data_IF_787792872798
#
_entry.id   IF_787792872798
#
_cell.length_a   1.000
_cell.length_b   1.000
_cell.length_c   1.000
_cell.angle_alpha   90.00
_cell.angle_beta   90.00
_cell.angle_gamma   90.00
#
_symmetry.space_group_name_H-M   'P 1'
#
loop_
_entity.id
_entity.type
_entity.pdbx_description
1 polymer ?
#
# COMPACT_ATOMS: atom_id res chain seq x y z
N UNK A 1 -15.09 42.57 8.96
CA UNK A 1 -15.13 41.92 9.46
C UNK A 1 -14.55 40.81 9.79
N UNK A 2 -13.65 40.45 10.71
CA UNK A 2 -12.67 39.77 11.19
C UNK A 2 -13.45 38.02 11.15
N UNK A 3 -12.80 37.14 10.58
CA UNK A 3 -13.11 35.61 10.55
C UNK A 3 -13.65 35.21 12.30
N UNK A 4 -12.69 36.20 13.17
CA UNK A 4 -12.73 35.56 14.18
C UNK A 4 -13.64 35.88 14.87
N UNK A 5 -14.54 37.21 14.57
CA UNK A 5 -15.67 37.90 15.22
C UNK A 5 -17.01 37.09 14.57
N UNK A 6 -17.34 36.29 13.64
CA UNK A 6 -18.08 35.21 13.25
C UNK A 6 -18.10 34.28 13.62
N UNK A 7 -16.91 33.39 14.20
CA UNK A 7 -16.74 32.22 15.37
C UNK A 7 -17.40 32.82 16.80
N UNK A 8 -16.89 33.92 17.23
CA UNK A 8 -16.68 34.38 18.47
C UNK A 8 -18.30 34.48 18.32
N UNK A 9 -19.07 35.00 17.65
CA UNK A 9 -20.85 35.25 18.08
C UNK A 9 -21.25 33.85 17.34
N UNK A 10 -21.18 32.53 16.49
CA UNK A 10 -21.83 31.70 16.51
C UNK A 10 -21.39 30.17 17.70
N UNK A 11 -20.15 30.42 17.84
CA UNK A 11 -20.14 29.58 19.01
C UNK A 11 -20.32 30.17 20.29
N UNK A 12 -20.84 31.21 20.72
CA UNK A 12 -21.31 32.17 21.61
C UNK A 12 -19.68 32.36 22.81
N UNK A 13 -18.70 32.36 22.35
CA UNK A 13 -17.40 32.39 22.93
C UNK A 13 -16.62 34.00 23.22
N UNK A 14 -16.41 34.11 24.12
CA UNK A 14 -16.00 35.39 24.58
C UNK A 14 -15.05 36.15 23.96
N UNK A 15 -13.54 35.25 23.44
CA UNK A 15 -12.75 35.51 23.21
C UNK A 15 -12.12 34.71 21.92
N UNK A 16 -10.86 35.15 21.61
CA UNK A 16 -10.36 33.94 20.66
C UNK A 16 -10.12 32.82 21.10
N UNK A 17 -9.59 32.95 22.31
CA UNK A 17 -8.98 31.80 22.73
C UNK A 17 -9.64 30.19 23.61
N UNK A 18 -10.94 30.94 23.19
CA UNK A 18 -12.58 30.63 23.70
C UNK A 18 -13.15 29.60 22.33
N UNK A 19 -12.74 30.21 21.42
CA UNK A 19 -12.89 29.48 20.12
C UNK A 19 -11.57 28.44 19.57
N UNK A 20 -10.66 29.11 20.07
CA UNK A 20 -9.34 28.12 19.60
C UNK A 20 -9.77 26.95 20.90
N UNK A 21 -10.03 27.03 21.80
CA UNK A 21 -10.10 25.65 22.98
C UNK A 21 -11.55 24.92 22.26
N UNK A 22 -12.56 25.79 22.38
CA UNK A 22 -13.81 25.20 21.34
C UNK A 22 -13.56 24.21 20.07
N UNK A 23 -12.63 25.12 19.44
CA UNK A 23 -12.31 23.83 18.26
C UNK A 23 -10.84 22.81 18.17
N UNK A 24 -10.43 23.10 18.90
CA UNK A 24 -9.61 21.57 19.67
C UNK A 24 -10.14 20.91 20.20
N UNK A 25 -10.94 21.37 21.22
CA UNK A 25 -11.77 20.20 22.31
C UNK A 25 -12.96 19.39 21.09
N UNK A 26 -13.19 19.85 19.58
CA UNK A 26 -14.43 19.41 18.80
C UNK A 26 -13.57 18.57 17.99
N UNK A 27 -11.99 19.07 17.66
CA UNK A 27 -11.42 17.87 16.81
C UNK A 27 -10.97 17.19 17.82
N UNK A 28 -10.96 16.78 18.91
CA UNK A 28 -10.42 15.24 19.83
C UNK A 28 -11.35 14.11 19.51
N UNK A 29 -13.06 14.47 18.69
CA UNK A 29 -13.48 13.34 19.05
C UNK A 29 -13.51 12.99 17.27
N UNK A 30 -12.84 12.00 17.13
CA UNK A 30 -12.82 11.07 15.70
C UNK A 30 -14.01 10.26 15.59
N UNK A 31 -15.09 10.88 14.68
CA UNK A 31 -16.13 10.25 14.01
C UNK A 31 -15.50 9.18 13.25
N UNK A 32 -15.61 7.52 12.98
CA UNK A 32 -15.93 6.93 11.95
C UNK A 32 -17.05 6.79 11.55
N UNK A 33 -16.84 6.02 10.54
CA UNK A 33 -18.09 5.60 9.58
C UNK A 33 -17.42 4.25 9.19
N UNK A 34 -18.31 3.04 8.87
CA UNK A 34 -18.13 1.95 8.90
C UNK A 34 -17.26 1.16 7.90
N UNK A 35 -16.72 2.49 6.58
CA UNK A 35 -15.76 2.05 6.02
C UNK A 35 -14.54 2.21 6.26
N UNK A 36 -14.74 3.28 7.28
CA UNK A 36 -13.09 3.77 8.12
C UNK A 36 -12.28 2.01 8.42
N UNK A 37 -13.27 0.93 8.89
CA UNK A 37 -12.48 -0.12 9.68
C UNK A 37 -11.88 -0.98 8.20
N UNK A 38 -11.10 -1.97 8.79
CA UNK A 38 -10.46 -2.70 7.37
C UNK A 38 -11.61 -3.54 6.45
N UNK A 39 -11.11 -3.66 5.61
CA UNK A 39 -12.33 -3.90 4.26
C UNK A 39 -12.13 -5.67 3.88
N UNK A 40 -12.16 -6.57 5.18
CA UNK A 40 -11.80 -7.46 5.36
C UNK A 40 -12.24 -8.54 3.92
N UNK A 41 -13.66 -8.31 3.64
CA UNK A 41 -13.85 -9.01 2.32
C UNK A 41 -12.95 -8.81 0.89
N UNK A 42 -13.17 -7.27 0.75
CA UNK A 42 -12.68 -7.18 -0.30
C UNK A 42 -10.75 -8.22 -0.16
N UNK A 43 -9.75 -7.60 1.19
CA UNK A 43 -8.69 -8.18 1.16
C UNK A 43 -8.86 -9.71 0.65
N UNK A 44 -9.62 -10.33 1.72
CA UNK A 44 -9.94 -12.02 1.82
C UNK A 44 -10.13 -12.14 -0.16
N UNK A 45 -11.14 -11.57 -0.70
CA UNK A 45 -11.47 -12.04 -2.29
C UNK A 45 -10.50 -11.64 -3.05
N UNK A 46 -9.57 -10.67 -2.78
CA UNK A 46 -8.44 -10.33 -3.70
C UNK A 46 -7.12 -11.41 -3.45
N UNK A 47 -6.73 -11.86 -2.45
CA UNK A 47 -5.61 -12.73 -2.08
C UNK A 47 -6.31 -14.34 -2.73
N UNK A 48 -7.77 -14.41 -2.26
CA UNK A 48 -8.34 -15.63 -2.72
C UNK A 48 -8.19 -15.60 -4.31
N UNK A 49 -8.02 -14.73 -4.74
CA UNK A 49 -8.32 -14.78 -6.33
C UNK A 49 -6.64 -15.05 -6.88
N UNK A 50 -5.88 -14.81 -6.58
CA UNK A 50 -4.20 -15.50 -6.26
C UNK A 50 -3.66 -16.30 -5.50
N UNK A 51 -4.52 -16.81 -4.54
CA UNK A 51 -3.50 -17.99 -3.45
C UNK A 51 -3.14 -19.01 -4.25
N UNK A 52 -3.50 -19.71 -5.21
CA UNK A 52 -2.69 -20.99 -6.10
C UNK A 52 -1.56 -20.04 -6.33
N UNK A 53 -1.26 -19.12 -6.93
CA UNK A 53 0.15 -18.54 -7.36
C UNK A 53 0.60 -18.07 -6.38
N UNK A 54 0.44 -17.55 -4.96
CA UNK A 54 0.90 -17.14 -3.73
C UNK A 54 1.37 -18.27 -3.00
N UNK A 55 0.81 -19.59 -3.06
CA UNK A 55 1.30 -20.83 -3.04
C UNK A 55 2.16 -21.65 -3.81
N UNK A 56 2.19 -20.92 -4.96
CA UNK A 56 4.10 -21.40 -5.51
C UNK A 56 5.23 -21.02 -4.73
N UNK A 57 5.28 -20.03 -4.33
CA UNK A 57 6.03 -19.03 -3.47
C UNK A 57 6.29 -19.72 -2.93
N UNK A 58 5.84 -20.28 -1.89
CA UNK A 58 6.04 -21.01 -0.61
C UNK A 58 7.19 -22.03 -0.84
N UNK A 59 7.14 -22.48 -2.04
CA UNK A 59 8.21 -23.30 -2.52
C UNK A 59 9.47 -22.59 -2.03
N UNK A 60 9.93 -21.14 -2.13
CA UNK A 60 11.11 -20.42 -1.82
C UNK A 60 11.65 -20.12 -0.35
N UNK A 61 10.41 -20.97 0.56
CA UNK A 61 10.62 -20.31 2.06
C UNK A 61 11.61 -21.31 2.80
N UNK A 62 12.70 -20.70 3.27
CA UNK A 62 14.15 -21.24 3.90
C UNK A 62 14.89 -21.96 2.90
N UNK A 63 15.03 -21.50 1.63
CA UNK A 63 15.59 -21.61 0.58
C UNK A 63 17.04 -21.51 1.18
N UNK A 64 18.27 -22.32 0.87
CA UNK A 64 19.61 -21.66 1.03
C UNK A 64 20.16 -21.02 -0.11
N UNK A 65 19.81 -21.55 -1.50
CA UNK A 65 20.49 -20.62 -2.83
C UNK A 65 19.26 -20.00 -3.27
N UNK A 66 18.22 -19.45 -2.57
CA UNK A 66 17.31 -18.77 -2.90
C UNK A 66 17.13 -17.75 -4.34
N UNK A 67 18.44 -17.50 -4.51
CA UNK A 67 17.87 -16.64 -5.72
C UNK A 67 17.98 -17.97 -7.05
N UNK A 68 18.68 -18.83 -7.03
CA UNK A 68 18.59 -19.70 -7.72
C UNK A 68 17.34 -20.32 -8.14
N UNK A 69 16.76 -20.79 -6.92
CA UNK A 69 15.70 -21.07 -6.82
C UNK A 69 14.81 -20.74 -7.48
N UNK A 70 14.84 -19.21 -6.90
CA UNK A 70 13.78 -18.53 -7.46
C UNK A 70 13.35 -18.46 -9.37
N UNK A 71 15.09 -18.32 -10.09
CA UNK A 71 15.10 -18.64 -11.26
C UNK A 71 14.01 -19.76 -11.65
N UNK A 72 14.59 -20.72 -11.12
CA UNK A 72 14.08 -21.89 -11.81
C UNK A 72 12.74 -21.97 -11.50
N UNK A 73 12.37 -21.67 -10.69
CA UNK A 73 10.32 -21.06 -9.93
C UNK A 73 9.79 -20.13 -11.33
N UNK A 74 10.57 -19.08 -11.36
CA UNK A 74 9.82 -18.27 -11.98
C UNK A 74 9.35 -18.82 -13.72
N UNK A 75 11.15 -19.47 -14.38
CA UNK A 75 10.74 -20.02 -15.67
C UNK A 75 9.82 -21.23 -15.56
N UNK A 76 9.33 -21.57 -14.73
CA UNK A 76 8.76 -23.09 -14.88
C UNK A 76 7.29 -22.66 -14.31
N UNK A 77 6.77 -21.42 -13.56
CA UNK A 77 5.49 -21.05 -13.46
C UNK A 77 5.65 -19.37 -13.54
N UNK A 78 5.36 -18.94 -14.90
CA UNK A 78 5.93 -17.37 -15.37
C UNK A 78 4.75 -17.04 -14.68
N UNK A 79 3.46 -17.22 -14.19
CA UNK A 79 2.49 -16.49 -13.56
C UNK A 79 2.89 -15.57 -11.74
N UNK A 80 3.96 -16.71 -11.42
CA UNK A 80 4.26 -16.01 -10.73
C UNK A 80 5.04 -14.64 -10.61
N UNK A 81 5.38 -14.14 -11.84
CA UNK A 81 6.17 -12.48 -11.72
C UNK A 81 5.05 -11.76 -11.81
N UNK A 82 3.66 -12.33 -12.07
CA UNK A 82 2.83 -10.75 -11.59
C UNK A 82 2.16 -10.47 -10.83
N UNK A 83 2.10 -11.74 -9.37
CA UNK A 83 2.32 -11.24 -8.05
C UNK A 83 3.74 -10.56 -7.04
N UNK A 84 4.80 -10.45 -8.29
CA UNK A 84 5.82 -10.11 -6.89
C UNK A 84 5.55 -8.78 -6.59
N UNK A 85 4.90 -7.61 -7.69
CA UNK A 85 4.76 -6.12 -7.06
C UNK A 85 3.78 -6.42 -5.79
N UNK A 86 3.17 -7.34 -5.43
CA UNK A 86 2.48 -7.51 -4.09
C UNK A 86 3.19 -7.47 -3.29
N UNK A 87 4.13 -8.25 -3.14
CA UNK A 87 4.81 -8.59 -2.03
C UNK A 87 5.71 -7.48 -1.22
N UNK A 88 5.83 -6.15 -2.05
CA UNK A 88 6.28 -5.40 -2.35
C UNK A 88 5.94 -4.12 -1.64
N UNK A 89 4.11 -4.76 -1.70
CA UNK A 89 3.25 -3.38 -1.25
C UNK A 89 3.02 -2.48 -2.57
N UNK A 90 2.89 -2.91 -3.86
CA UNK A 90 2.72 -2.47 -5.06
C UNK A 90 1.32 -2.81 -5.85
N UNK A 91 1.00 -1.67 -6.37
CA UNK A 91 -0.27 -2.51 -7.36
C UNK A 91 0.11 -2.21 -8.89
N UNK A 92 0.81 -1.43 -9.22
CA UNK A 92 1.23 -1.25 -10.54
C UNK A 92 1.88 -2.20 -10.91
N UNK A 93 1.94 -3.21 -12.62
CA UNK A 93 3.10 -4.45 -12.63
C UNK A 93 3.93 -3.29 -13.81
N UNK A 94 4.18 -2.24 -13.47
CA UNK A 94 5.65 -1.71 -13.99
C UNK A 94 6.66 -1.03 -12.49
N UNK A 95 7.10 -0.77 -12.24
CA UNK A 95 8.02 -0.05 -11.91
C UNK A 95 9.41 0.92 -12.46
N UNK A 96 9.57 2.05 -12.16
CA UNK A 96 10.70 2.79 -12.49
C UNK A 96 11.49 2.86 -10.87
N UNK A 97 13.15 2.39 -11.08
CA UNK A 97 13.54 2.62 -10.36
C UNK A 97 14.88 3.19 -10.64
N UNK A 98 15.32 4.32 -9.76
CA UNK A 98 16.55 4.81 -10.34
C UNK A 98 17.64 4.34 -9.82
N UNK A 99 18.63 4.42 -11.03
CA UNK A 99 20.08 3.78 -10.90
C UNK A 99 21.20 4.97 -10.61
N UNK A 100 21.87 4.70 -9.76
CA UNK A 100 23.05 5.97 -9.48
C UNK A 100 23.68 6.03 -10.64
N UNK A 101 24.10 7.48 -10.60
CA UNK A 101 24.37 8.27 -11.83
C UNK A 101 26.19 7.48 -12.12
N UNK A 102 26.01 7.46 -13.52
CA UNK A 102 27.30 7.27 -14.58
C UNK A 102 26.74 8.53 -15.32
N UNK A 103 28.10 9.65 -15.07
CA UNK A 103 28.18 11.11 -15.94
C UNK A 103 27.44 11.77 -15.95
N UNK A 104 26.90 11.90 -14.93
CA UNK A 104 26.17 13.63 -14.62
C UNK A 104 24.33 13.24 -15.55
N UNK A 105 23.75 11.77 -15.75
CA UNK A 105 22.93 11.82 -16.52
C UNK A 105 21.48 10.51 -15.97
N UNK A 106 20.13 11.34 -15.38
CA UNK A 106 19.79 10.81 -14.91
C UNK A 106 19.31 9.30 -15.35
N UNK A 107 19.25 8.00 -14.97
CA UNK A 107 19.09 7.18 -15.26
C UNK A 107 18.18 6.43 -14.76
N UNK A 108 17.19 5.56 -15.24
CA UNK A 108 16.36 4.81 -14.82
C UNK A 108 16.18 3.52 -14.78
N UNK A 109 15.71 2.02 -14.56
CA UNK A 109 15.63 0.90 -15.29
C UNK A 109 13.83 0.74 -14.63
N UNK A 110 13.26 0.18 -16.26
CA UNK A 110 12.20 -0.10 -15.91
C UNK A 110 11.92 -2.07 -15.83
N UNK A 111 11.49 -2.05 -14.53
CA UNK A 111 10.70 -3.66 -14.59
C UNK A 111 9.44 -3.91 -14.39
N UNK A 112 9.04 -5.17 -15.21
CA UNK A 112 7.89 -5.65 -16.05
C UNK A 112 7.39 -6.38 -15.52
N UNK A 113 6.14 -6.66 -14.53
CA UNK A 113 6.02 -7.61 -13.73
C UNK A 113 4.79 -8.38 -15.01
N UNK A 114 4.16 -8.67 -15.82
CA UNK A 114 3.27 -8.96 -16.96
C UNK A 114 3.72 -10.54 -17.50
N UNK A 115 3.01 -11.61 -17.26
CA UNK A 115 3.33 -12.73 -17.71
C UNK A 115 3.53 -13.07 -18.88
N UNK A 116 4.76 -13.56 -19.23
CA UNK A 116 4.54 -14.10 -20.71
C UNK A 116 5.04 -15.65 -20.68
N UNK A 117 4.84 -15.84 -22.12
CA UNK A 117 4.61 -17.50 -22.29
C UNK A 117 6.28 -17.88 -21.51
N UNK A 118 7.25 -17.22 -22.61
CA UNK A 118 8.57 -17.69 -22.10
C UNK A 118 9.67 -16.28 -21.63
N UNK A 119 10.66 -16.49 -20.99
CA UNK A 119 11.42 -15.69 -20.75
C UNK A 119 12.71 -15.43 -21.35
N UNK A 120 13.71 -14.41 -21.67
CA UNK A 120 14.95 -15.11 -21.46
C UNK A 120 15.51 -15.29 -20.90
N UNK A 121 16.88 -15.36 -20.57
CA UNK A 121 17.82 -15.09 -19.63
C UNK A 121 17.74 -14.22 -18.98
N UNK A 122 18.26 -12.70 -20.07
CA UNK A 122 18.46 -11.77 -19.34
C UNK A 122 17.17 -11.19 -18.31
N UNK A 123 16.10 -11.27 -18.66
CA UNK A 123 14.99 -10.60 -17.89
C UNK A 123 14.81 -11.64 -16.80
N UNK A 124 14.81 -12.58 -17.20
CA UNK A 124 15.03 -13.88 -15.32
C UNK A 124 15.92 -13.14 -14.76
N UNK A 125 17.18 -13.21 -14.67
CA UNK A 125 18.38 -11.94 -14.18
C UNK A 125 18.24 -10.97 -13.74
N UNK A 126 17.51 -9.69 -14.62
CA UNK A 126 16.83 -8.89 -14.21
C UNK A 126 15.90 -8.47 -13.62
N UNK A 127 14.88 -9.94 -13.16
CA UNK A 127 13.95 -9.73 -12.40
C UNK A 127 14.33 -10.26 -11.28
N UNK A 128 15.25 -11.05 -10.82
CA UNK A 128 16.16 -11.70 -9.51
C UNK A 128 17.08 -10.74 -9.26
N UNK A 129 17.67 -9.78 -9.87
CA UNK A 129 18.24 -8.72 -9.10
C UNK A 129 17.64 -7.74 -8.33
N UNK A 130 16.07 -7.25 -9.33
CA UNK A 130 14.94 -6.77 -8.56
C UNK A 130 14.88 -7.30 -7.10
N UNK A 131 14.39 -8.89 -7.10
CA UNK A 131 13.87 -9.12 -5.80
C UNK A 131 15.16 -9.33 -4.90
N UNK A 132 16.01 -9.33 -5.25
CA UNK A 132 17.29 -9.32 -4.41
C UNK A 132 17.50 -8.11 -3.63
N UNK A 133 17.52 -6.97 -4.58
CA UNK A 133 17.80 -5.48 -4.57
C UNK A 133 17.03 -4.60 -3.57
N UNK A 134 15.67 -5.44 -3.91
CA UNK A 134 14.43 -4.99 -3.04
C UNK A 134 14.11 -5.25 -1.16
N UNK A 135 15.71 -6.85 -1.10
CA UNK A 135 15.41 -7.66 0.00
C UNK A 135 14.35 -8.64 -0.10
N UNK A 136 13.66 -8.63 -1.33
CA UNK A 136 12.27 -9.84 -1.36
C UNK A 136 13.00 -11.15 -0.49
N UNK A 137 14.38 -11.91 -1.19
CA UNK A 137 14.96 -12.91 -0.66
C UNK A 137 14.87 -12.98 0.55
N UNK A 138 15.14 -12.24 1.67
CA UNK A 138 15.44 -11.84 2.69
C UNK A 138 13.93 -12.10 3.66
N UNK A 139 12.89 -12.16 2.78
CA UNK A 139 11.27 -12.68 3.22
C UNK A 139 11.28 -14.14 3.48
N UNK A 140 12.00 -14.65 1.91
CA UNK A 140 11.69 -15.68 2.13
C UNK A 140 12.81 -16.93 2.91
N UNK A 141 14.37 -16.08 3.24
CA UNK A 141 15.32 -16.69 3.79
C UNK A 141 14.76 -17.08 5.18
N UNK A 142 15.66 -17.83 6.12
CA UNK A 142 15.37 -18.09 7.38
C UNK A 142 14.43 -18.00 7.76
N UNK A 143 12.95 -18.62 7.20
CA UNK A 143 11.77 -18.95 7.86
C UNK A 143 10.90 -17.80 8.31
N UNK A 144 11.59 -16.64 7.87
CA UNK A 144 11.03 -15.21 8.55
C UNK A 144 9.44 -15.21 7.76
N UNK A 145 8.98 -16.08 6.89
CA UNK A 145 7.70 -16.29 6.55
C UNK A 145 6.93 -17.31 7.02
N UNK A 146 6.41 -18.10 6.81
CA UNK A 146 5.41 -19.37 7.28
C UNK A 146 4.81 -19.72 6.01
N UNK A 147 4.21 -18.92 5.17
CA UNK A 147 3.04 -18.37 4.35
C UNK A 147 2.90 -17.42 3.98
N UNK A 148 3.06 -17.74 2.52
CA UNK A 148 3.36 -15.99 1.51
C UNK A 148 1.75 -15.87 1.59
N UNK A 149 0.67 -16.56 1.36
CA UNK A 149 -0.63 -15.94 1.76
C UNK A 149 -0.82 -15.40 3.12
N UNK A 150 -0.58 -15.66 4.22
CA UNK A 150 -0.50 -14.91 5.53
C UNK A 150 0.39 -13.30 5.40
N UNK A 151 1.39 -13.74 4.37
CA UNK A 151 2.11 -12.23 4.40
C UNK A 151 1.36 -11.34 3.81
N UNK A 152 0.95 -11.95 2.64
CA UNK A 152 -0.10 -10.73 1.55
C UNK A 152 -1.11 -10.52 2.28
N UNK A 153 -1.88 -11.44 3.08
CA UNK A 153 -3.10 -10.97 3.74
C UNK A 153 -2.54 -9.69 4.58
N UNK A 154 -1.00 -9.76 5.53
CA UNK A 154 -0.31 -8.69 6.03
C UNK A 154 -0.32 -7.18 5.49
N UNK A 155 0.42 -7.50 3.91
CA UNK A 155 0.59 -6.33 3.42
C UNK A 155 -0.93 -6.13 2.64
N UNK A 156 -1.69 -6.59 2.27
CA UNK A 156 -3.00 -5.56 2.06
C UNK A 156 -3.36 -4.70 3.08
N UNK A 157 -3.81 -5.61 4.38
CA UNK A 157 -4.20 -4.94 5.90
C UNK A 157 -3.44 -3.79 5.80
N UNK A 158 -2.08 -3.95 5.45
CA UNK A 158 -0.97 -2.22 5.77
C UNK A 158 -1.64 -0.98 4.86
N UNK A 159 -1.62 -1.69 3.46
CA UNK A 159 -2.43 -0.91 2.25
C UNK A 159 -3.72 -0.53 2.23
N UNK A 160 -4.52 -1.26 3.02
CA UNK A 160 -5.78 -1.05 3.67
C UNK A 160 -6.11 0.35 4.75
N UNK A 161 -4.83 -0.14 5.46
CA UNK A 161 -4.25 0.81 7.05
C UNK A 161 -4.30 2.03 6.42
N UNK A 162 -3.31 2.23 5.15
CA UNK A 162 -2.90 3.34 4.46
C UNK A 162 -4.38 4.30 4.29
N UNK A 163 -4.74 3.74 3.59
CA UNK A 163 -6.13 4.26 2.61
C UNK A 163 -6.82 5.02 3.85
N UNK A 164 -7.18 4.53 4.91
CA UNK A 164 -8.06 5.17 6.03
C UNK A 164 -8.11 6.43 6.63
N UNK A 165 -7.25 7.19 5.78
CA UNK A 165 -6.07 8.30 6.56
C UNK A 165 -7.48 9.33 5.13
N UNK A 166 -7.40 8.80 3.90
CA UNK A 166 -8.14 9.48 2.99
C UNK A 166 -9.70 9.18 3.28
N UNK A 167 -9.89 8.17 3.88
CA UNK A 167 -11.39 7.49 4.01
C UNK A 167 -12.17 8.63 5.23
N UNK A 168 -11.23 8.64 6.43
CA UNK A 168 -11.66 9.53 7.73
C UNK A 168 -11.59 11.27 6.71
N UNK A 169 -10.71 11.63 6.38
CA UNK A 169 -10.78 12.67 5.60
C UNK A 169 -12.10 13.02 4.52
N UNK A 170 -12.58 12.83 3.77
CA UNK A 170 -13.70 12.35 3.19
C UNK A 170 -15.01 12.09 4.31
N UNK A 171 -15.39 11.56 5.02
CA UNK A 171 -16.32 11.74 6.32
C UNK A 171 -16.39 13.00 6.20
N UNK A 172 -14.81 13.58 6.94
CA UNK A 172 -15.30 14.79 7.52
C UNK A 172 -15.19 16.15 6.49
N UNK A 173 -15.14 16.17 5.15
CA UNK A 173 -15.81 16.52 4.12
C UNK A 173 -17.19 16.12 3.91
N UNK A 174 -17.91 15.36 4.35
CA UNK A 174 -19.38 14.78 4.01
C UNK A 174 -19.91 15.49 4.92
N UNK A 175 -19.81 15.45 6.12
CA UNK A 175 -20.25 16.15 7.45
C UNK A 175 -19.94 17.58 7.36
N UNK A 176 -18.98 18.06 7.01
CA UNK A 176 -18.66 19.25 6.66
C UNK A 176 -19.57 20.22 5.72
N UNK A 177 -20.18 19.37 4.58
CA UNK A 177 -21.22 19.60 3.36
C UNK A 177 -22.12 19.67 4.11
N UNK A 178 -22.88 18.35 4.59
CA UNK A 178 -24.25 18.08 5.79
C UNK A 178 -24.25 19.58 6.35
N UNK A 179 -23.59 19.89 7.29
CA UNK A 179 -23.36 20.87 8.03
C UNK A 179 -23.76 22.25 6.85
N UNK A 180 -22.91 22.68 6.15
CA UNK A 180 -22.97 23.99 5.22
C UNK A 180 -24.44 23.96 4.67
N UNK A 181 -24.74 22.94 4.58
CA UNK A 181 -26.08 22.99 3.29
C UNK A 181 -27.08 23.22 4.41
N UNK A 182 -27.40 22.78 5.79
CA UNK A 182 -28.01 22.82 6.54
C UNK A 182 -28.09 24.24 7.18
N UNK A 183 -26.66 25.30 7.47
CA UNK A 183 -26.65 26.12 8.22
C UNK A 183 -26.29 27.59 7.60
N UNK A 184 -25.90 27.21 5.92
CA UNK A 184 -25.98 28.14 5.36
C UNK A 184 -27.10 28.23 4.26
N UNK A 185 -27.56 29.47 3.93
CA UNK A 185 -28.85 29.78 3.47
C UNK A 185 -28.45 29.91 1.39
#
# INVERSE_FOLDING_TARGET
>A
MKYSDIFRKRLNCVDEDEVFQYLINSMKETINSWDFFVAWEKIINRVGSIEVTLNILNYLIGKKDIREEFKILINKYPETIEILPILLALREKSVKVFEPFEDDVFNYKEYIFYKKDNYSFDEIESIADFAEKTGLFAVFQEKNIKSVVDYVIGVEVGLDSNARKNRSGRAMEMITELFIKKFVP
#
